data_IF_773981521098
#
_entry.id   IF_773981521098
#
_cell.length_a   1.000
_cell.length_b   1.000
_cell.length_c   1.000
_cell.angle_alpha   90.00
_cell.angle_beta   90.00
_cell.angle_gamma   90.00
#
_symmetry.space_group_name_H-M   'P 1'
#
loop_
_entity.id
_entity.type
_entity.pdbx_description
1 polymer ?
#
# COMPACT_ATOMS: atom_id res chain seq x y z
N UNK A 1 15.70 -2.87 -24.72
CA UNK A 1 14.78 -2.92 -23.89
C UNK A 1 15.11 -3.50 -22.41
N UNK A 2 14.69 -2.73 -20.97
CA UNK A 2 15.56 -1.87 -19.87
C UNK A 2 14.10 -3.32 -18.93
N UNK A 3 14.69 -4.32 -18.31
CA UNK A 3 14.26 -4.94 -17.55
C UNK A 3 13.92 -3.75 -16.67
N UNK A 4 12.71 -3.80 -15.56
CA UNK A 4 11.86 -3.21 -14.22
C UNK A 4 12.73 -3.45 -13.30
N UNK A 5 14.14 -2.60 -13.48
CA UNK A 5 15.25 -2.82 -12.26
C UNK A 5 14.36 -2.02 -10.84
N UNK A 6 13.77 -2.97 -10.42
CA UNK A 6 13.96 -2.11 -8.81
C UNK A 6 14.59 -2.20 -8.09
N UNK A 7 14.93 -1.49 -6.92
CA UNK A 7 16.07 -1.61 -6.19
C UNK A 7 15.65 -2.52 -5.30
N UNK A 8 16.70 -3.11 -4.91
CA UNK A 8 16.55 -4.42 -3.82
C UNK A 8 16.57 -3.44 -2.49
N UNK A 9 15.73 -4.17 -1.58
CA UNK A 9 16.01 -3.72 0.04
C UNK A 9 15.43 -4.70 0.56
N UNK A 10 16.35 -5.08 1.32
CA UNK A 10 16.44 -6.34 2.28
C UNK A 10 15.34 -5.71 3.69
N UNK A 11 14.89 -7.01 3.66
CA UNK A 11 13.82 -6.67 5.17
C UNK A 11 14.49 -7.45 5.94
N UNK A 12 15.80 -7.82 6.33
CA UNK A 12 16.55 -8.50 7.15
C UNK A 12 17.34 -7.54 7.98
N UNK A 13 17.11 -7.17 9.28
CA UNK A 13 17.57 -6.54 9.87
C UNK A 13 18.22 -6.94 11.31
N UNK A 14 19.47 -6.86 10.87
CA UNK A 14 21.08 -7.63 11.82
C UNK A 14 20.52 -9.77 12.20
N UNK A 15 20.52 -9.63 10.33
CA UNK A 15 19.97 -10.88 10.17
C UNK A 15 18.65 -12.01 10.62
N UNK A 16 17.43 -11.13 10.99
CA UNK A 16 16.30 -11.04 11.49
C UNK A 16 15.24 -10.67 10.21
N UNK A 17 14.59 -11.52 10.04
CA UNK A 17 13.24 -11.29 9.13
C UNK A 17 12.43 -10.38 9.50
N UNK A 18 12.09 -10.56 10.48
CA UNK A 18 11.27 -9.92 11.13
C UNK A 18 9.49 -9.99 10.31
N UNK A 19 8.19 -9.35 10.20
CA UNK A 19 7.50 -9.47 9.64
C UNK A 19 7.00 -8.04 8.94
N UNK A 20 8.34 -7.85 8.13
CA UNK A 20 8.95 -6.67 7.14
C UNK A 20 8.64 -7.03 5.48
N UNK A 21 8.23 -8.21 5.20
CA UNK A 21 7.94 -8.47 4.07
C UNK A 21 6.69 -7.23 3.01
N UNK A 22 6.10 -7.32 3.37
CA UNK A 22 4.94 -6.35 2.75
C UNK A 22 5.93 -4.91 2.76
N UNK A 23 6.50 -3.73 4.10
CA UNK A 23 6.95 -3.04 3.83
C UNK A 23 7.85 -2.79 2.98
N UNK A 24 9.24 -4.15 3.12
CA UNK A 24 10.25 -3.76 1.69
C UNK A 24 9.61 -3.51 0.74
N UNK A 25 8.57 -4.69 0.52
CA UNK A 25 8.08 -4.80 -0.95
C UNK A 25 7.69 -3.55 -1.60
N UNK A 26 6.65 -2.92 -0.56
CA UNK A 26 6.35 -1.34 -0.97
C UNK A 26 7.31 -0.15 -1.38
N UNK A 27 8.37 -0.36 -0.03
CA UNK A 27 9.68 0.53 -0.15
C UNK A 27 10.47 0.28 -1.14
N UNK A 28 10.15 -1.03 -2.02
CA UNK A 28 10.82 -1.34 -3.35
C UNK A 28 9.97 -0.92 -4.59
N UNK A 29 8.82 -0.51 -4.22
CA UNK A 29 8.06 -0.10 -5.16
C UNK A 29 8.03 1.74 -5.26
N UNK A 30 7.71 2.27 -3.83
CA UNK A 30 8.28 3.57 -3.67
C UNK A 30 9.45 3.69 -4.58
N UNK A 31 10.35 3.31 -4.39
CA UNK A 31 12.19 3.98 -4.66
C UNK A 31 12.41 3.59 -6.19
N UNK A 32 11.36 2.09 -6.82
CA UNK A 32 11.34 2.23 -8.25
C UNK A 32 10.86 3.47 -8.72
N UNK A 33 9.55 4.13 -8.02
CA UNK A 33 9.07 5.46 -9.01
C UNK A 33 9.96 6.69 -8.45
N UNK A 34 10.79 6.71 -7.31
CA UNK A 34 11.72 7.34 -7.31
C UNK A 34 11.01 8.60 -5.87
N UNK A 35 10.31 7.94 -5.44
CA UNK A 35 9.43 8.85 -4.32
C UNK A 35 9.97 8.72 -3.20
N UNK A 36 10.78 7.68 -2.56
CA UNK A 36 12.07 7.52 -1.63
C UNK A 36 13.15 7.00 -1.99
N UNK A 37 14.41 7.31 -1.08
CA UNK A 37 15.39 6.32 -1.55
C UNK A 37 15.99 4.99 -0.86
N UNK A 38 16.41 4.60 -2.15
CA UNK A 38 16.66 2.78 -1.68
C UNK A 38 17.47 1.95 -0.63
N UNK A 39 17.04 2.41 0.65
CA UNK A 39 17.56 2.18 1.52
C UNK A 39 16.51 1.49 2.81
N UNK A 40 17.94 0.97 3.92
CA UNK A 40 16.58 -0.28 4.48
C UNK A 40 15.94 1.24 5.52
N UNK A 41 16.79 2.02 5.96
CA UNK A 41 15.96 3.24 6.64
C UNK A 41 14.88 3.88 6.21
N UNK A 42 14.47 3.84 4.93
CA UNK A 42 13.41 4.25 3.84
C UNK A 42 11.95 3.08 4.55
N UNK A 43 12.81 2.14 4.16
CA UNK A 43 11.74 0.68 4.33
C UNK A 43 11.08 0.76 5.68
N UNK A 44 12.50 1.20 6.88
CA UNK A 44 11.83 1.27 8.34
C UNK A 44 10.69 1.98 8.75
N UNK A 45 10.56 3.70 7.56
CA UNK A 45 9.71 4.36 7.82
C UNK A 45 8.39 3.95 7.44
N UNK A 46 8.92 3.26 6.02
CA UNK A 46 7.57 2.27 5.10
C UNK A 46 6.64 1.36 6.19
N UNK A 47 7.57 1.13 7.08
CA UNK A 47 7.22 0.21 8.25
C UNK A 47 6.07 0.44 9.43
N UNK A 48 6.69 1.44 9.73
CA UNK A 48 6.35 2.34 10.74
C UNK A 48 4.62 3.09 10.49
N UNK A 49 4.80 3.13 9.11
CA UNK A 49 3.58 4.30 8.84
C UNK A 49 2.56 2.79 8.22
N UNK A 50 2.75 2.09 8.29
CA UNK A 50 2.09 1.15 7.49
C UNK A 50 1.28 0.44 9.26
N UNK A 51 2.29 0.06 9.89
CA UNK A 51 1.85 -0.51 11.51
C UNK A 51 1.38 0.72 12.64
N UNK A 52 1.07 1.49 12.18
CA UNK A 52 -0.13 3.11 12.87
C UNK A 52 1.53 3.17 13.68
N UNK A 53 2.67 3.46 13.74
CA UNK A 53 3.27 4.28 14.77
C UNK A 53 3.65 3.81 15.88
N UNK A 54 3.40 2.58 16.07
CA UNK A 54 3.45 1.62 17.18
C UNK A 54 5.36 1.67 17.20
N UNK A 55 5.76 2.64 18.33
CA UNK A 55 6.82 2.73 18.44
C UNK A 55 7.85 2.19 18.85
N UNK A 56 7.27 1.23 19.47
CA UNK A 56 7.85 0.15 20.32
C UNK A 56 9.05 -1.05 19.60
N UNK A 57 8.47 -1.79 18.21
CA UNK A 57 9.52 -2.44 18.14
C UNK A 57 9.72 -3.01 16.64
N UNK A 58 9.70 -1.67 15.55
CA UNK A 58 8.94 -1.93 14.28
C UNK A 58 10.77 -2.18 13.38
N UNK A 59 11.60 -2.66 14.43
CA UNK A 59 13.16 -2.88 13.16
C UNK A 59 13.13 -4.64 13.73
N UNK A 60 12.82 -4.87 14.81
CA UNK A 60 13.13 -6.65 14.75
C UNK A 60 11.40 -7.59 15.21
N UNK A 61 10.06 -7.51 15.45
CA UNK A 61 9.08 -7.37 16.24
C UNK A 61 7.81 -7.20 16.19
N UNK A 62 7.58 -5.76 14.77
CA UNK A 62 6.37 -5.37 14.51
C UNK A 62 5.61 -6.43 13.99
N UNK A 63 4.16 -6.64 14.36
CA UNK A 63 3.15 -7.11 13.54
C UNK A 63 3.04 -7.40 12.48
N UNK A 64 2.36 -8.36 11.85
CA UNK A 64 1.81 -8.17 10.54
C UNK A 64 1.12 -7.50 9.71
N UNK A 65 1.98 -6.52 8.83
CA UNK A 65 0.51 -5.63 8.09
C UNK A 65 -0.42 -6.70 6.89
N UNK A 66 -1.33 -5.59 6.48
CA UNK A 66 -2.04 -6.29 5.67
C UNK A 66 -2.29 -5.33 4.47
N UNK A 67 -2.71 -5.44 3.16
CA UNK A 67 -2.90 -4.67 2.13
C UNK A 67 -3.22 -3.46 2.33
N UNK A 68 -4.28 -3.40 3.19
CA UNK A 68 -4.83 -1.76 3.43
C UNK A 68 -4.02 -1.23 4.53
N UNK A 69 -3.02 -1.04 5.16
CA UNK A 69 -2.28 -0.82 5.72
C UNK A 69 -1.51 -0.34 5.07
N UNK A 70 -0.78 -1.08 4.08
CA UNK A 70 0.56 -0.97 2.86
C UNK A 70 -0.23 -0.17 2.09
N UNK A 71 -1.81 0.25 1.82
CA UNK A 71 -2.35 1.17 0.35
C UNK A 71 -1.99 2.89 1.88
N UNK A 72 -2.70 2.83 2.77
CA UNK A 72 -2.25 3.98 3.70
C UNK A 72 -0.76 4.57 3.45
N UNK A 73 0.16 3.51 3.74
CA UNK A 73 1.44 3.94 3.28
C UNK A 73 1.96 4.33 2.38
N UNK A 74 1.13 3.66 1.09
CA UNK A 74 1.62 4.25 -0.31
C UNK A 74 0.62 5.52 -0.82
N UNK A 75 -0.59 6.07 -0.37
CA UNK A 75 -1.21 7.00 0.18
C UNK A 75 -0.08 8.03 0.62
N UNK A 76 0.48 7.84 1.80
CA UNK A 76 1.22 8.80 2.44
C UNK A 76 2.27 9.41 1.35
N UNK A 77 2.68 8.75 0.36
CA UNK A 77 4.20 8.84 -0.25
C UNK A 77 3.10 9.74 -1.97
N UNK A 78 2.37 9.64 -1.69
CA UNK A 78 1.60 10.25 -2.71
C UNK A 78 0.81 9.33 -3.68
N UNK A 79 1.26 8.04 -3.73
CA UNK A 79 0.53 6.96 -4.33
C UNK A 79 -0.71 6.45 -4.27
N UNK A 80 -1.48 6.00 -5.46
CA UNK A 80 -2.57 5.44 -5.55
C UNK A 80 -2.26 3.88 -5.43
N UNK A 81 -3.22 3.18 -4.84
CA UNK A 81 -3.23 1.69 -5.13
C UNK A 81 -4.16 0.97 -6.27
N UNK A 82 -4.04 0.59 -6.96
CA UNK A 82 -4.99 -0.44 -7.71
C UNK A 82 -4.28 -1.66 -6.78
N UNK A 83 -5.89 -1.99 -6.99
CA UNK A 83 -6.32 -3.31 -6.31
C UNK A 83 -6.37 -4.65 -7.59
N UNK A 84 -5.37 -5.58 -7.51
CA UNK A 84 -5.73 -6.98 -8.35
C UNK A 84 -5.75 -8.24 -8.23
N UNK A 85 -6.57 -9.08 -8.78
CA UNK A 85 -7.24 -10.37 -7.92
C UNK A 85 -7.57 -11.18 -9.11
N UNK A 86 -6.58 -10.81 -10.33
CA UNK A 86 -6.18 -11.92 -11.26
C UNK A 86 -5.06 -11.78 -11.56
N UNK A 87 -4.45 -12.70 -12.80
CA UNK A 87 -3.23 -13.21 -12.98
C UNK A 87 -3.39 -11.82 -14.15
N UNK A 88 -4.19 -12.07 -14.96
CA UNK A 88 -4.31 -10.85 -16.40
C UNK A 88 -3.97 -9.44 -15.79
N UNK A 89 -4.78 -9.59 -14.37
CA UNK A 89 -4.50 -7.95 -14.22
C UNK A 89 -2.59 -7.38 -13.53
N UNK A 90 -2.37 -9.23 -13.05
CA UNK A 90 -1.24 -8.67 -12.74
C UNK A 90 0.02 -8.45 -13.84
N UNK A 91 -0.73 -9.31 -14.57
CA UNK A 91 0.37 -9.40 -16.37
C UNK A 91 0.04 -7.99 -17.29
N UNK A 92 -1.40 -7.54 -16.63
CA UNK A 92 -1.54 -5.99 -17.41
C UNK A 92 -0.59 -5.08 -16.73
N UNK A 93 -0.44 -5.33 -15.39
CA UNK A 93 -0.12 -4.01 -14.53
C UNK A 93 1.68 -4.35 -15.21
N UNK A 94 2.22 -5.40 -14.92
CA UNK A 94 3.66 -5.36 -15.41
C UNK A 94 4.14 -4.99 -16.79
N UNK A 95 2.71 -5.45 -17.50
CA UNK A 95 2.98 -4.58 -19.22
C UNK A 95 3.36 -2.89 -19.21
N UNK A 96 2.33 -2.57 -18.29
CA UNK A 96 2.56 -1.16 -17.68
C UNK A 96 3.65 -0.22 -17.12
N UNK A 97 4.78 -1.45 -16.83
CA UNK A 97 6.00 -0.86 -15.60
C UNK A 97 5.39 -0.71 -14.83
N UNK A 98 4.40 -1.64 -14.42
CA UNK A 98 4.31 -1.14 -12.79
C UNK A 98 4.19 -2.66 -11.92
N UNK A 99 5.44 -2.59 -11.08
CA UNK A 99 5.63 -3.80 -10.25
C UNK A 99 4.51 -4.29 -9.27
N UNK A 100 3.94 -4.99 -8.94
CA UNK A 100 2.98 -5.92 -8.05
C UNK A 100 2.94 -6.43 -6.97
N UNK A 101 2.75 -6.06 -6.03
CA UNK A 101 3.16 -6.33 -4.49
C UNK A 101 2.27 -7.38 -4.38
N UNK A 102 2.57 -8.35 -4.06
CA UNK A 102 1.33 -9.46 -4.08
C UNK A 102 1.75 -10.53 -2.92
N UNK A 103 0.59 -10.98 -1.93
CA UNK A 103 0.50 -12.00 -0.81
C UNK A 103 0.66 -13.34 -1.34
N UNK A 104 1.78 -14.38 -0.91
CA UNK A 104 1.58 -16.26 -1.54
C UNK A 104 2.03 -16.36 0.05
N UNK A 105 1.61 -18.03 0.12
CA UNK A 105 1.69 -19.20 1.03
C UNK A 105 3.62 -19.40 0.41
N UNK A 106 4.25 -19.24 1.29
CA UNK A 106 5.73 -19.46 1.17
C UNK A 106 6.02 -20.40 1.12
N UNK A 107 5.63 -21.72 1.40
CA UNK A 107 5.76 -23.04 1.70
C UNK A 107 6.54 -23.40 0.19
N UNK A 108 5.78 -23.57 -1.19
CA UNK A 108 5.73 -24.14 -2.00
C UNK A 108 7.01 -23.47 -2.96
N UNK A 109 7.62 -22.19 -2.49
CA UNK A 109 8.56 -21.58 -3.61
C UNK A 109 10.04 -21.90 -3.62
N UNK A 110 10.03 -21.77 -5.19
CA UNK A 110 11.91 -22.60 -5.70
C UNK A 110 12.18 -21.65 -6.16
N UNK A 111 13.35 -21.01 -6.32
CA UNK A 111 14.25 -21.91 -5.70
C UNK A 111 13.96 -21.17 -4.05
N UNK A 112 14.85 -22.28 -3.05
CA UNK A 112 14.15 -21.50 -1.43
C UNK A 112 14.69 -20.55 -1.11
N UNK A 113 14.82 -20.06 -0.72
CA UNK A 113 15.76 -18.37 -0.02
C UNK A 113 15.83 -18.60 1.27
N UNK A 114 14.90 -19.15 2.42
CA UNK A 114 15.62 -19.50 3.62
C UNK A 114 15.12 -20.37 3.83
N UNK A 115 15.16 -21.63 5.02
CA UNK A 115 15.46 -22.90 5.55
C UNK A 115 13.95 -23.24 5.18
N UNK A 116 13.96 -24.38 5.00
CA UNK A 116 12.21 -25.08 5.14
C UNK A 116 12.02 -26.20 6.48
N UNK A 117 11.37 -25.21 7.31
CA UNK A 117 10.90 -25.55 8.36
C UNK A 117 9.38 -25.09 9.30
N UNK A 118 9.10 -25.68 10.12
CA UNK A 118 7.90 -24.76 10.06
C UNK A 118 7.58 -23.48 10.52
N UNK A 119 8.54 -23.20 11.06
CA UNK A 119 9.16 -21.60 12.04
C UNK A 119 9.24 -20.79 10.81
N UNK A 120 9.41 -21.05 9.50
CA UNK A 120 9.37 -20.29 8.02
C UNK A 120 8.16 -20.16 7.54
N UNK A 121 7.42 -21.46 7.44
CA UNK A 121 5.94 -21.23 7.06
C UNK A 121 4.98 -20.25 7.53
N UNK A 122 5.13 -19.22 6.44
CA UNK A 122 4.02 -17.58 6.47
C UNK A 122 3.20 -17.42 4.96
N UNK A 123 2.37 -16.29 4.79
CA UNK A 123 2.08 -15.87 4.43
C UNK A 123 3.06 -14.71 4.03
N UNK A 124 3.41 -14.76 2.78
CA UNK A 124 4.55 -13.47 2.56
C UNK A 124 4.25 -12.78 1.70
N UNK A 125 4.96 -11.38 1.44
CA UNK A 125 4.88 -10.52 0.49
C UNK A 125 6.08 -10.46 -0.43
N UNK A 126 5.90 -10.41 -1.62
CA UNK A 126 6.77 -10.22 -2.43
C UNK A 126 6.41 -9.59 -3.30
N UNK A 127 7.73 -8.93 -4.20
CA UNK A 127 7.88 -8.00 -5.58
C UNK A 127 7.52 -8.77 -7.03
N UNK A 128 6.52 -8.49 -7.73
CA UNK A 128 6.72 -9.20 -9.23
C UNK A 128 6.87 -8.15 -10.03
N UNK A 129 7.79 -8.43 -10.77
CA UNK A 129 8.21 -7.15 -11.51
C UNK A 129 8.66 -8.61 -13.06
N UNK A 130 9.18 -7.56 -14.14
CA UNK A 130 9.40 -8.65 -15.23
C UNK A 130 10.83 -7.50 -16.13
N UNK A 131 11.82 -8.49 -16.74
CA UNK A 131 12.42 -8.13 -17.55
C UNK A 131 12.45 -8.29 -18.50
N UNK A 132 11.03 -8.28 -19.31
CA UNK A 132 10.58 -8.30 -20.71
C UNK A 132 8.91 -7.63 -20.57
N UNK A 133 8.54 -6.79 -20.39
CA UNK A 133 7.23 -6.18 -20.15
C UNK A 133 6.43 -5.81 -21.54
N UNK A 134 6.96 -6.24 -22.47
CA UNK A 134 6.17 -6.13 -23.42
C UNK A 134 5.69 -7.52 -23.77
N UNK A 135 6.43 -9.24 -23.75
CA UNK A 135 5.23 -10.11 -23.79
C UNK A 135 4.19 -10.08 -23.09
N UNK A 136 3.16 -10.90 -24.39
CA UNK A 136 2.02 -11.45 -23.60
C UNK A 136 2.25 -12.12 -22.67
N UNK A 137 3.30 -12.72 -21.84
CA UNK A 137 3.42 -13.49 -20.95
C UNK A 137 4.93 -13.26 -20.33
N UNK A 138 5.05 -12.16 -19.77
CA UNK A 138 6.00 -11.90 -19.22
C UNK A 138 7.18 -12.87 -18.20
N UNK A 139 8.26 -13.40 -18.47
CA UNK A 139 9.09 -14.03 -17.18
C UNK A 139 8.85 -12.81 -16.09
N UNK A 140 8.11 -13.63 -14.73
CA UNK A 140 8.11 -11.97 -13.91
C UNK A 140 9.02 -12.86 -12.80
N UNK A 141 10.16 -11.39 -12.64
CA UNK A 141 10.89 -11.66 -11.58
C UNK A 141 10.21 -11.39 -10.24
N UNK A 142 10.25 -12.27 -9.24
CA UNK A 142 10.74 -12.22 -7.77
C UNK A 142 11.68 -10.93 -7.30
N UNK A 143 11.08 -10.01 -6.44
CA UNK A 143 11.79 -9.61 -5.46
C UNK A 143 11.69 -9.80 -4.24
N UNK A 144 12.04 -10.87 -3.60
CA UNK A 144 11.38 -11.77 -2.44
C UNK A 144 12.86 -11.02 -1.48
N UNK A 145 11.93 -9.68 -0.42
CA UNK A 145 12.64 -9.11 0.66
C UNK A 145 13.42 -9.72 1.28
N UNK A 146 12.61 -11.21 1.72
CA UNK A 146 13.60 -11.96 2.84
C UNK A 146 14.47 -12.82 1.80
N UNK A 147 15.54 -12.45 1.13
CA UNK A 147 16.28 -13.82 0.63
C UNK A 147 17.69 -13.91 1.61
N UNK A 148 17.26 -14.73 2.50
CA UNK A 148 18.24 -15.10 3.99
C UNK A 148 19.48 -15.71 2.80
N UNK A 149 19.45 -16.20 1.78
CA UNK A 149 20.83 -17.28 1.64
C UNK A 149 21.42 -16.52 0.39
N UNK A 150 20.77 -15.43 -0.37
CA UNK A 150 21.53 -14.66 -1.54
C UNK A 150 21.44 -13.28 -0.88
N UNK A 151 20.77 -12.53 0.27
CA UNK A 151 20.36 -11.23 0.08
C UNK A 151 20.74 -9.96 -0.75
N UNK A 152 20.48 -10.61 -2.06
CA UNK A 152 20.00 -9.75 -3.19
C UNK A 152 18.62 -10.29 -3.96
N UNK A 153 18.18 -9.21 -5.00
CA UNK A 153 16.57 -10.02 -5.83
C UNK A 153 17.31 -11.76 -5.86
N UNK A 154 16.19 -12.51 -5.22
CA UNK A 154 15.97 -13.71 -5.99
C UNK A 154 14.37 -13.92 -6.56
N UNK A 155 14.65 -15.25 -7.94
CA UNK A 155 13.88 -15.25 -8.76
C UNK A 155 13.29 -16.63 -8.59
N UNK A 156 11.89 -16.50 -8.04
CA UNK A 156 11.15 -18.11 -7.84
C UNK A 156 10.87 -18.07 -9.40
N UNK A 157 10.23 -19.50 -9.42
CA UNK A 157 10.00 -19.94 -10.73
C UNK A 157 8.62 -19.96 -10.77
N UNK A 158 7.88 -19.51 -11.55
CA UNK A 158 6.49 -18.71 -11.59
C UNK A 158 5.53 -20.32 -11.44
N UNK A 159 5.51 -21.06 -11.80
CA UNK A 159 4.86 -22.22 -11.15
C UNK A 159 4.45 -22.43 -9.40
N UNK A 160 6.12 -22.27 -8.98
CA UNK A 160 6.10 -22.06 -7.42
C UNK A 160 5.61 -20.88 -7.09
N UNK A 161 5.89 -19.50 -7.34
CA UNK A 161 4.35 -18.24 -6.71
C UNK A 161 3.55 -18.98 -7.55
N UNK A 162 3.12 -19.50 -8.44
CA UNK A 162 1.08 -19.65 -8.79
C UNK A 162 0.87 -20.75 -7.90
N UNK A 163 1.42 -21.51 -7.29
CA UNK A 163 1.04 -22.93 -6.58
C UNK A 163 0.92 -21.64 -5.44
N UNK A 164 2.13 -20.63 -4.70
CA UNK A 164 1.57 -20.32 -3.24
C UNK A 164 0.70 -19.26 -3.62
N UNK A 165 -0.13 -18.46 -4.30
CA UNK A 165 -1.20 -17.88 -4.73
C UNK A 165 -2.41 -18.75 -4.77
N UNK A 166 -2.39 -19.88 -5.06
CA UNK A 166 -3.11 -20.72 -5.55
C UNK A 166 -3.46 -21.59 -3.89
N UNK A 167 -2.69 -21.15 -2.85
CA UNK A 167 -2.81 -21.67 -2.00
C UNK A 167 -3.57 -21.02 -0.38
N UNK A 168 -3.33 -19.77 -1.00
CA UNK A 168 -4.71 -18.72 -0.71
C UNK A 168 -5.54 -18.25 -1.23
N UNK A 169 -5.63 -19.26 -2.35
CA UNK A 169 -7.17 -19.62 -2.85
C UNK A 169 -7.55 -18.48 -3.67
N UNK A 170 -6.85 -17.24 -3.69
CA UNK A 170 -7.14 -16.45 -4.43
C UNK A 170 -5.78 -15.21 -5.03
N UNK A 171 -6.10 -14.52 -6.28
CA UNK A 171 -4.60 -13.50 -6.21
C UNK A 171 -5.36 -12.44 -5.30
N UNK A 172 -4.42 -11.51 -4.15
CA UNK A 172 -4.54 -10.62 -3.55
C UNK A 172 -3.47 -9.77 -3.54
N UNK A 173 -3.61 -8.85 -4.52
CA UNK A 173 -2.02 -8.30 -5.03
C UNK A 173 -2.46 -6.75 -4.68
N UNK A 174 -1.31 -5.82 -5.30
CA UNK A 174 -1.23 -4.62 -5.22
C UNK A 174 -0.42 -4.19 -6.29
N UNK A 175 -0.54 -2.90 -6.90
CA UNK A 175 0.01 -1.88 -7.98
C UNK A 175 -0.30 -0.47 -7.56
N UNK A 176 1.17 0.49 -7.90
CA UNK A 176 1.32 1.65 -7.31
C UNK A 176 1.28 2.64 -8.74
N UNK A 177 0.65 3.20 -8.86
CA UNK A 177 0.03 4.61 -9.42
C UNK A 177 -0.09 5.62 -8.88
N UNK A 178 1.16 6.51 -9.67
CA UNK A 178 1.25 8.00 -9.24
C UNK A 178 -0.06 9.21 -9.22
N UNK A 179 -0.35 8.99 -8.32
CA UNK A 179 -1.34 10.46 -8.26
C UNK A 179 -0.47 11.47 -9.10
N UNK A 180 -1.58 12.42 -9.96
CA UNK A 180 -1.11 13.35 -10.91
C UNK A 180 -0.95 14.50 -10.53
N UNK A 181 -0.55 14.95 -8.90
CA UNK A 181 -0.62 16.12 -8.45
C UNK A 181 0.57 15.98 -7.83
N UNK A 182 1.16 17.43 -7.18
CA UNK A 182 2.59 17.49 -6.55
C UNK A 182 2.62 17.00 -5.22
N UNK A 183 3.14 16.25 -4.75
CA UNK A 183 2.80 15.17 -3.30
C UNK A 183 3.74 16.49 -2.12
N UNK A 184 2.55 16.60 -1.85
CA UNK A 184 2.20 17.65 -0.13
C UNK A 184 3.65 17.55 0.32
N UNK A 185 4.09 18.62 0.95
CA UNK A 185 5.12 18.64 1.69
C UNK A 185 4.79 17.74 3.30
N UNK A 186 4.72 16.76 2.98
CA UNK A 186 3.90 15.52 4.52
C UNK A 186 4.87 16.03 5.92
N UNK A 187 4.30 16.68 6.64
CA UNK A 187 4.69 16.70 8.27
C UNK A 187 5.40 14.96 8.19
N UNK A 188 6.49 14.87 9.15
CA UNK A 188 6.89 13.48 9.28
C UNK A 188 5.96 12.39 9.96
N UNK A 189 6.15 11.23 9.28
CA UNK A 189 5.15 9.80 9.49
C UNK A 189 4.55 10.06 10.81
N UNK A 190 5.71 9.79 11.94
CA UNK A 190 5.42 10.06 13.20
C UNK A 190 3.83 10.95 14.09
N UNK A 191 3.62 11.91 13.13
CA UNK A 191 2.55 12.92 13.36
C UNK A 191 1.04 12.20 13.11
N UNK A 192 0.97 12.03 11.52
CA UNK A 192 -0.43 11.87 11.05
C UNK A 192 -1.10 10.44 12.23
N UNK A 193 -0.77 9.42 12.25
CA UNK A 193 -1.09 8.51 13.00
C UNK A 193 -1.75 8.53 14.54
N UNK A 194 -0.30 9.16 15.31
CA UNK A 194 -0.58 9.33 16.28
C UNK A 194 -1.35 10.87 16.33
N UNK A 195 -1.70 11.84 15.33
CA UNK A 195 -2.66 12.85 15.75
C UNK A 195 -4.13 12.54 15.90
N UNK A 196 -4.45 13.46 16.73
CA UNK A 196 -5.83 13.08 17.34
C UNK A 196 -6.63 13.31 16.43
N UNK A 197 -8.62 12.93 15.82
CA UNK A 197 -8.73 13.28 14.78
C UNK A 197 -9.45 14.80 14.86
N UNK A 198 -8.82 15.80 15.32
CA UNK A 198 -8.99 17.39 15.50
C UNK A 198 -8.10 17.26 14.13
N UNK A 199 -6.78 16.98 14.61
CA UNK A 199 -5.22 17.53 13.58
C UNK A 199 -5.70 16.79 12.52
N UNK A 200 -6.06 15.38 12.60
CA UNK A 200 -6.07 14.57 10.91
C UNK A 200 -7.40 15.95 10.29
N UNK A 201 -8.40 15.89 10.62
CA UNK A 201 -9.57 17.26 10.47
C UNK A 201 -9.08 18.49 9.96
N UNK A 202 -7.68 19.01 10.94
CA UNK A 202 -7.62 20.77 10.98
C UNK A 202 -6.09 20.80 10.13
N UNK A 203 -5.30 19.70 10.00
CA UNK A 203 -3.99 20.20 9.46
C UNK A 203 -3.72 19.47 8.16
N UNK A 204 -4.46 17.89 8.43
CA UNK A 204 -3.98 16.79 7.20
C UNK A 204 -5.06 17.24 5.87
N UNK A 205 -6.52 17.15 6.81
CA UNK A 205 -7.24 17.51 5.62
C UNK A 205 -7.69 18.73 5.28
N UNK A 206 -7.22 19.76 5.76
CA UNK A 206 -7.00 20.86 5.16
C UNK A 206 -6.09 21.23 4.43
N UNK A 207 -4.89 20.90 4.38
CA UNK A 207 -3.88 20.75 3.39
C UNK A 207 -4.56 20.09 1.94
N UNK A 208 -5.09 18.66 2.09
CA UNK A 208 -5.50 18.09 1.12
C UNK A 208 -6.26 18.77 0.32
N UNK A 209 -7.31 19.41 0.86
CA UNK A 209 -8.78 20.57 0.42
C UNK A 209 -7.89 21.76 0.15
N UNK A 210 -7.13 22.41 1.07
CA UNK A 210 -6.31 23.52 -0.34
C UNK A 210 -5.73 23.33 -1.25
N UNK A 211 -4.77 22.31 -0.99
CA UNK A 211 -4.07 21.47 -2.30
C UNK A 211 -5.43 21.51 -3.35
N UNK A 212 -6.11 20.86 -3.38
CA UNK A 212 -7.49 20.73 -4.41
C UNK A 212 -8.14 22.15 -5.37
N UNK A 213 -7.92 22.88 -4.27
CA UNK A 213 -8.42 24.94 -4.66
C UNK A 213 -9.46 24.10 -4.01
N UNK A 214 -10.21 23.58 -3.06
CA UNK A 214 -11.53 23.63 -3.08
C UNK A 214 -11.42 23.98 -1.24
N UNK A 215 -13.00 25.02 -1.20
CA UNK A 215 -13.75 24.90 0.04
C UNK A 215 -13.62 24.01 0.89
N UNK A 216 -12.70 24.13 2.32
CA UNK A 216 -12.70 23.24 3.45
C UNK A 216 -13.44 23.89 4.60
N UNK A 217 -14.35 22.64 5.25
CA UNK A 217 -15.20 22.52 6.49
C UNK A 217 -14.62 21.30 7.18
N UNK A 218 -13.82 21.88 8.26
CA UNK A 218 -13.10 20.93 9.22
C UNK A 218 -14.46 20.36 9.88
N UNK A 219 -15.72 20.80 10.41
CA UNK A 219 -16.91 20.27 11.10
C UNK A 219 -17.82 19.54 10.17
N UNK A 220 -17.62 19.40 8.86
CA UNK A 220 -18.12 18.81 7.74
C UNK A 220 -18.60 17.03 8.56
N UNK A 221 -19.78 16.89 8.57
CA UNK A 221 -19.70 15.23 8.30
C UNK A 221 -18.93 14.46 7.69
N UNK A 222 -18.46 14.92 6.22
CA UNK A 222 -17.50 14.05 5.41
C UNK A 222 -16.17 14.58 5.75
N UNK A 223 -15.42 15.29 6.84
CA UNK A 223 -14.59 15.36 7.50
C UNK A 223 -14.50 14.73 8.47
N UNK A 224 -14.69 14.24 9.31
CA UNK A 224 -14.81 13.01 10.22
C UNK A 224 -15.38 11.62 9.73
N UNK A 225 -16.02 11.74 8.58
CA UNK A 225 -15.85 10.33 7.65
C UNK A 225 -14.74 10.10 6.93
N UNK A 226 -13.99 10.72 6.55
CA UNK A 226 -12.36 10.49 6.19
C UNK A 226 -11.67 10.04 7.13
N UNK A 227 -11.49 10.95 8.44
CA UNK A 227 -10.70 10.58 9.72
C UNK A 227 -11.37 8.87 9.83
N UNK A 228 -12.31 8.45 10.12
CA UNK A 228 -13.19 7.43 10.31
C UNK A 228 -12.46 6.06 9.53
N UNK A 229 -12.90 6.77 7.88
CA UNK A 229 -11.91 6.08 6.53
C UNK A 229 -10.63 5.43 6.93
N UNK A 230 -10.02 6.64 7.08
CA UNK A 230 -8.49 6.46 7.50
C UNK A 230 -8.07 5.39 8.93
N UNK A 231 -8.77 5.55 9.51
CA UNK A 231 -8.50 5.13 11.00
C UNK A 231 -9.20 3.64 11.03
N UNK A 232 -10.36 3.23 9.93
CA UNK A 232 -10.30 2.10 9.34
C UNK A 232 -8.95 1.33 8.09
N UNK A 233 -8.15 2.06 8.42
CA UNK A 233 -7.51 1.52 7.19
C UNK A 233 -7.60 2.20 5.54
N UNK A 234 -8.43 2.78 5.44
CA UNK A 234 -9.03 3.39 4.49
C UNK A 234 -8.52 4.96 3.99
N UNK A 235 -7.58 5.22 3.47
CA UNK A 235 -7.02 6.21 2.59
C UNK A 235 -7.79 6.93 1.57
N UNK A 236 -8.34 7.28 1.60
CA UNK A 236 -9.48 7.97 0.38
C UNK A 236 -8.44 8.88 -0.45
N UNK A 237 -7.32 9.89 -0.03
CA UNK A 237 -6.66 10.77 -0.51
C UNK A 237 -7.39 11.83 -0.72
N UNK A 238 -7.39 12.93 -1.91
CA UNK A 238 -8.01 14.67 -2.03
C UNK A 238 -8.89 14.57 -2.06
N UNK A 239 -9.97 15.44 -1.86
CA UNK A 239 -10.60 15.82 -2.61
C UNK A 239 -10.98 15.84 -4.29
N UNK A 240 -11.87 15.61 -4.88
CA UNK A 240 -12.03 15.67 -6.39
C UNK A 240 -13.18 16.57 -6.10
N UNK A 241 -14.07 17.05 -5.87
CA UNK A 241 -15.21 17.36 -5.44
C UNK A 241 -15.19 18.36 -4.03
N UNK A 242 -16.17 19.40 -4.00
CA UNK A 242 -16.35 19.99 -2.64
C UNK A 242 -17.76 18.92 -2.17
N UNK A 243 -18.55 19.71 -1.11
CA UNK A 243 -19.69 18.75 -0.70
C UNK A 243 -20.81 18.91 -1.50
N UNK A 244 -21.23 17.90 -2.50
CA UNK A 244 -22.30 17.55 -2.73
C UNK A 244 -23.72 16.89 -2.15
N UNK A 245 -24.99 17.31 -2.12
CA UNK A 245 -26.25 16.90 -1.99
C UNK A 245 -26.35 15.01 -1.73
N UNK A 246 -26.52 14.72 -1.67
CA UNK A 246 -26.75 12.96 -1.78
C UNK A 246 -28.39 12.91 -1.02
N UNK A 247 -29.26 12.18 -2.02
CA UNK A 247 -30.57 11.28 -1.47
C UNK A 247 -31.92 12.30 -1.39
N UNK A 248 -33.03 11.58 -0.92
CA UNK A 248 -33.92 12.04 -0.54
C UNK A 248 -34.33 11.20 1.01
N UNK A 249 -35.37 12.13 1.63
CA UNK A 249 -35.79 11.90 2.80
C UNK A 249 -35.21 11.49 4.07
N UNK A 250 -35.13 10.79 4.66
CA UNK A 250 -34.18 9.83 5.87
C UNK A 250 -32.89 9.32 5.19
N UNK A 251 -32.57 9.32 3.70
CA UNK A 251 -31.45 8.94 3.19
C UNK A 251 -30.43 10.08 2.89
N UNK A 252 -31.19 11.70 3.36
CA UNK A 252 -30.44 12.93 3.08
C UNK A 252 -29.23 13.18 3.94
N UNK A 253 -28.09 13.29 2.90
CA UNK A 253 -26.69 13.59 3.18
C UNK A 253 -25.66 14.77 2.63
N UNK A 254 -24.24 14.39 2.09
CA UNK A 254 -23.55 14.83 1.53
C UNK A 254 -22.50 13.76 0.95
N UNK A 255 -22.05 13.65 -0.36
CA UNK A 255 -21.13 13.24 -0.66
C UNK A 255 -19.84 13.70 -1.15
N UNK A 256 -18.55 13.43 -1.44
CA UNK A 256 -17.20 13.83 -2.15
C UNK A 256 -16.36 12.55 -2.67
N UNK A 257 -16.28 12.94 -3.37
CA UNK A 257 -15.71 12.04 -4.64
C UNK A 257 -13.49 12.61 -4.10
N UNK A 258 -13.09 11.29 -3.70
CA UNK A 258 -11.79 11.84 -3.65
C UNK A 258 -10.74 10.87 -4.57
N UNK A 259 -9.27 10.98 -4.85
CA UNK A 259 -8.56 10.21 -5.22
C UNK A 259 -9.35 8.83 -5.31
N UNK A 260 -9.18 7.99 -4.41
CA UNK A 260 -9.02 6.75 -4.37
C UNK A 260 -11.01 5.92 -3.72
N UNK A 261 -12.04 6.58 -3.83
CA UNK A 261 -12.91 6.67 -3.83
C UNK A 261 -14.34 7.83 -3.54
N UNK A 262 -15.40 7.31 -3.33
CA UNK A 262 -16.46 8.29 -2.72
C UNK A 262 -17.40 8.25 -1.85
N UNK A 263 -16.80 8.87 -0.75
CA UNK A 263 -17.31 9.12 0.74
C UNK A 263 -18.77 9.96 0.87
N UNK A 264 -19.77 8.97 1.59
CA UNK A 264 -21.03 9.29 1.58
C UNK A 264 -21.06 9.75 3.17
N UNK A 265 -21.82 10.82 3.42
CA UNK A 265 -22.35 11.10 4.89
C UNK A 265 -23.76 11.08 4.89
N UNK A 266 -24.36 10.19 5.67
CA UNK A 266 -26.02 10.52 5.92
C UNK A 266 -26.46 11.66 7.16
N UNK A 267 -27.16 12.56 7.37
CA UNK A 267 -27.24 13.11 8.22
C UNK A 267 -27.98 12.42 9.01
N UNK A 268 -28.98 11.87 8.80
CA UNK A 268 -30.06 11.10 9.47
C UNK A 268 -29.69 10.46 10.68
N UNK A 269 -27.95 9.84 10.44
CA UNK A 269 -27.69 8.85 11.77
C UNK A 269 -25.67 9.40 11.48
N UNK A 270 -25.96 10.28 11.34
CA UNK A 270 -24.19 10.87 11.37
C UNK A 270 -23.16 9.29 10.44
N UNK A 271 -23.65 8.39 10.10
CA UNK A 271 -23.47 7.28 9.56
C UNK A 271 -22.25 7.43 8.36
N UNK A 272 -21.13 7.49 8.03
CA UNK A 272 -20.05 7.81 6.86
C UNK A 272 -19.85 6.11 6.13
N UNK A 273 -19.97 6.38 4.74
CA UNK A 273 -19.45 5.37 4.04
C UNK A 273 -18.92 5.46 3.25
N UNK A 274 -18.15 4.71 2.54
CA UNK A 274 -16.97 4.50 1.38
C UNK A 274 -16.89 3.47 0.33
N UNK A 275 -16.82 4.23 -1.31
CA UNK A 275 -16.65 2.83 -2.03
C UNK A 275 -15.07 3.44 -2.63
N UNK A 276 -14.39 2.20 -3.26
CA UNK A 276 -13.36 2.21 -3.02
C UNK A 276 -12.38 1.19 -2.48
#
# INVERSE_FOLDING_TARGET
>A
MTRLDVPYISQLINGSGGNNCGPASLAMTLAYRGVIPPTQQAMLQVADIARDGSLNNVGQTGGYVNFQQLAMAAGWYGQSVTWIYSWESVDLSIQNNEPVIILLDNIPLQPRQYPVSPSWNAHHFILLTSDNPAQADPNRYSSDPLSYYVQAPSFYTEESTRQGVANLGAVQAMALQPIDAPIPPQPEPEKIMLMSDWELRNWVLQDLYAWAGIDYNPDAGTAQGWVNALRAGHYLGRPRTGERPYGEGGGVGVWVEFDYGVLVFRFSDGAASWTG
#
